data_IF_488616580124
#
_entry.id   IF_488616580124
#
_cell.length_a   1.000
_cell.length_b   1.000
_cell.length_c   1.000
_cell.angle_alpha   90.00
_cell.angle_beta   90.00
_cell.angle_gamma   90.00
#
_symmetry.space_group_name_H-M   'P 1'
#
loop_
_entity.id
_entity.type
_entity.pdbx_description
1 polymer ?
#
# COMPACT_ATOMS: atom_id res chain seq x y z
N UNK A 1 -8.65 -15.97 15.87
CA UNK A 1 -8.98 -15.33 14.67
C UNK A 1 -7.47 -15.41 13.86
N UNK A 2 -7.74 -16.35 12.95
CA UNK A 2 -6.18 -16.26 11.98
C UNK A 2 -6.02 -14.79 11.51
N UNK A 3 -5.08 -13.80 12.02
CA UNK A 3 -4.86 -12.60 11.25
C UNK A 3 -4.14 -12.75 10.06
N UNK A 4 -4.49 -11.87 9.21
CA UNK A 4 -3.85 -12.32 7.55
C UNK A 4 -2.43 -11.46 7.77
N UNK A 5 -1.18 -12.57 7.22
CA UNK A 5 -0.07 -11.51 6.86
C UNK A 5 -0.03 -10.70 6.05
N UNK A 6 0.87 -9.74 5.69
CA UNK A 6 1.11 -8.61 4.71
C UNK A 6 1.66 -9.43 3.05
N UNK A 7 2.18 -10.28 3.17
CA UNK A 7 2.11 -11.06 2.36
C UNK A 7 1.16 -11.34 1.75
N UNK A 8 0.00 -12.29 2.39
CA UNK A 8 -1.22 -12.26 1.71
C UNK A 8 -1.88 -11.06 1.33
N UNK A 9 -1.89 -10.00 1.89
CA UNK A 9 -2.31 -8.83 1.30
C UNK A 9 -2.18 -8.34 0.39
N UNK A 10 -0.71 -8.34 -0.29
CA UNK A 10 0.30 -8.07 -1.14
C UNK A 10 -0.11 -8.64 -2.40
N UNK A 11 -0.38 -10.16 -1.67
CA UNK A 11 -0.77 -11.37 -3.09
C UNK A 11 -2.50 -11.44 -3.31
N UNK A 12 -3.35 -11.38 -2.99
CA UNK A 12 -4.77 -10.64 -3.05
C UNK A 12 -4.71 -9.29 -3.94
N UNK A 13 -3.88 -8.15 -3.48
CA UNK A 13 -3.64 -6.91 -4.19
C UNK A 13 -3.58 -7.35 -5.78
N UNK A 14 -2.41 -8.08 -5.83
CA UNK A 14 -1.68 -8.27 -7.06
C UNK A 14 -2.40 -9.27 -7.90
N UNK A 15 -2.95 -10.17 -7.55
CA UNK A 15 -4.05 -11.01 -8.21
C UNK A 15 -5.21 -11.33 -8.37
N UNK A 16 -6.05 -10.23 -7.38
CA UNK A 16 -7.36 -10.42 -7.68
C UNK A 16 -7.64 -8.63 -7.57
N UNK A 17 -6.93 -7.73 -7.88
CA UNK A 17 -6.76 -6.25 -8.06
C UNK A 17 -6.87 -6.00 -9.05
N UNK A 18 -7.24 -4.40 -9.88
CA UNK A 18 -7.93 -4.58 -11.38
C UNK A 18 -6.61 -4.38 -12.11
N UNK A 19 -5.65 -4.20 -11.95
CA UNK A 19 -4.58 -4.04 -12.62
C UNK A 19 -3.79 -5.88 -12.68
N UNK A 20 -3.56 -5.96 -14.84
CA UNK A 20 -3.31 -7.50 -14.29
C UNK A 20 -1.42 -7.28 -14.00
N UNK A 21 -1.48 -8.56 -13.04
CA UNK A 21 -0.26 -8.84 -12.55
C UNK A 21 1.15 -8.91 -13.68
N UNK A 22 0.82 -9.01 -14.69
CA UNK A 22 1.80 -8.75 -15.98
C UNK A 22 2.69 -7.45 -16.21
N UNK A 23 1.37 -6.41 -16.38
CA UNK A 23 1.45 -5.38 -16.67
C UNK A 23 2.07 -4.69 -15.66
N UNK A 24 1.44 -5.26 -13.63
CA UNK A 24 2.43 -5.01 -12.59
C UNK A 24 4.18 -5.30 -12.54
N UNK A 25 4.08 -6.47 -13.18
CA UNK A 25 5.45 -6.78 -13.22
C UNK A 25 6.62 -5.86 -14.38
N UNK A 26 5.82 -5.70 -15.57
CA UNK A 26 6.63 -4.96 -16.00
C UNK A 26 6.89 -3.99 -15.45
N UNK A 27 6.14 -3.20 -15.20
CA UNK A 27 6.68 -1.82 -14.48
C UNK A 27 7.35 -1.59 -13.50
N UNK A 28 7.50 -2.73 -12.71
CA UNK A 28 8.12 -2.57 -11.19
C UNK A 28 9.69 -3.36 -11.96
N UNK A 29 9.88 -3.05 -13.38
CA UNK A 29 11.01 -4.09 -13.92
C UNK A 29 11.22 -5.65 -13.33
N UNK A 30 10.50 -6.30 -12.52
CA UNK A 30 10.87 -7.71 -12.52
C UNK A 30 10.25 -8.73 -13.25
N UNK A 31 10.62 -10.16 -13.52
CA UNK A 31 10.04 -10.75 -13.70
C UNK A 31 9.26 -11.46 -13.76
N UNK A 32 7.66 -11.33 -14.49
CA UNK A 32 6.55 -11.89 -13.82
C UNK A 32 6.77 -13.41 -13.13
N UNK A 33 7.01 -14.32 -13.54
CA UNK A 33 7.17 -15.93 -12.71
C UNK A 33 8.23 -15.36 -11.22
N UNK A 34 9.24 -14.32 -11.15
CA UNK A 34 9.97 -14.02 -9.93
C UNK A 34 9.37 -13.41 -8.90
N UNK A 35 8.39 -12.47 -9.45
CA UNK A 35 7.43 -11.95 -8.48
C UNK A 35 6.45 -12.48 -8.05
N UNK A 36 5.91 -13.75 -8.98
CA UNK A 36 4.78 -13.87 -8.22
C UNK A 36 5.20 -15.34 -7.35
N UNK A 37 6.53 -15.51 -7.41
CA UNK A 37 7.18 -16.72 -6.35
C UNK A 37 6.98 -15.13 -4.82
N UNK A 38 7.32 -14.62 -4.98
CA UNK A 38 8.19 -13.62 -3.60
C UNK A 38 6.36 -13.31 -2.91
N UNK A 39 5.87 -13.10 -3.71
CA UNK A 39 3.97 -12.66 -3.51
C UNK A 39 3.36 -13.71 -2.84
N UNK A 40 4.15 -14.90 -3.29
CA UNK A 40 3.01 -16.32 -3.06
C UNK A 40 3.27 -16.94 -1.26
N UNK A 41 2.09 -16.63 -0.77
CA UNK A 41 2.19 -16.97 0.76
C UNK A 41 2.73 -18.32 1.46
N UNK A 42 2.38 -19.10 -0.04
CA UNK A 42 2.92 -20.86 0.23
C UNK A 42 3.99 -20.83 0.05
N UNK A 43 4.60 -19.74 -1.15
CA UNK A 43 6.39 -20.42 -1.25
C UNK A 43 7.21 -19.24 -0.21
N UNK A 44 8.04 -20.33 0.31
CA UNK A 44 8.99 -20.42 1.77
C UNK A 44 10.44 -19.90 1.26
N UNK A 45 10.63 -20.49 0.27
CA UNK A 45 11.71 -20.15 -0.65
C UNK A 45 12.10 -18.63 -1.42
N UNK A 46 11.30 -17.79 -1.50
CA UNK A 46 10.81 -16.25 -2.32
C UNK A 46 10.18 -15.34 -1.39
N UNK A 47 11.06 -14.21 -1.32
CA UNK A 47 9.83 -13.64 0.15
C UNK A 47 9.68 -12.10 -1.17
N UNK A 48 8.81 -11.25 -0.85
CA UNK A 48 9.10 -9.81 -1.06
C UNK A 48 9.74 -8.72 -0.39
N UNK A 49 10.84 -8.11 -1.05
CA UNK A 49 11.77 -6.88 -0.59
C UNK A 49 11.07 -6.22 -0.15
N UNK A 50 11.17 -5.31 1.01
CA UNK A 50 10.78 -4.46 1.80
C UNK A 50 10.65 -2.99 0.76
N UNK A 51 11.44 -3.10 -0.34
CA UNK A 51 11.90 -2.50 -1.43
C UNK A 51 10.78 -1.87 -2.04
N UNK A 52 10.25 -3.31 -2.78
CA UNK A 52 9.27 -3.83 -3.74
C UNK A 52 7.28 -3.05 -3.37
N UNK A 53 7.15 -2.83 -1.89
CA UNK A 53 6.09 -2.65 -1.27
C UNK A 53 5.55 -1.40 -2.09
N UNK A 54 6.33 -0.44 -2.10
CA UNK A 54 6.14 0.78 -2.84
C UNK A 54 5.59 0.67 -3.97
N UNK A 55 6.71 0.23 -4.95
CA UNK A 55 6.32 0.23 -6.32
C UNK A 55 5.44 -0.57 -7.01
N UNK A 56 5.03 -1.79 -5.55
CA UNK A 56 3.76 -2.77 -5.98
C UNK A 56 2.31 -2.17 -5.46
N UNK A 57 2.32 -1.22 -4.47
CA UNK A 57 1.10 -0.38 -4.38
C UNK A 57 0.86 0.81 -5.09
N UNK A 58 2.04 1.06 -5.99
CA UNK A 58 1.79 2.05 -7.15
C UNK A 58 0.87 1.64 -8.33
N UNK A 59 1.71 0.54 -8.53
CA UNK A 59 1.54 -0.24 -10.07
C UNK A 59 -0.16 -0.95 -9.87
N UNK A 60 -0.20 -1.18 -8.61
CA UNK A 60 -1.53 -1.98 -8.24
C UNK A 60 -2.56 -0.80 -8.16
N UNK A 61 -2.44 0.03 -8.11
CA UNK A 61 -3.16 1.21 -8.04
C UNK A 61 -4.02 1.10 -6.13
N UNK A 62 -3.33 0.69 -5.25
CA UNK A 62 -4.15 0.41 -4.36
C UNK A 62 -3.18 0.13 -2.99
N UNK A 63 -3.71 0.91 -2.09
CA UNK A 63 -2.79 1.10 -0.69
C UNK A 63 -3.21 0.05 1.02
N UNK A 64 -4.03 -1.01 0.07
CA UNK A 64 -4.16 -2.05 0.94
C UNK A 64 -2.90 -2.46 1.93
N UNK A 65 -1.51 -2.72 1.61
CA UNK A 65 -0.61 -3.17 2.40
C UNK A 65 -0.33 -2.19 3.01
N UNK A 66 -0.36 -0.42 3.01
CA UNK A 66 -0.50 0.10 3.59
C UNK A 66 -1.43 0.48 4.98
N UNK A 67 -2.84 0.69 4.62
CA UNK A 67 -3.52 0.59 5.70
C UNK A 67 -3.19 -0.81 6.31
N UNK A 68 -3.41 -1.82 5.99
CA UNK A 68 -2.74 -3.36 6.70
C UNK A 68 -1.79 -2.77 7.96
N UNK A 69 -0.95 -2.39 7.33
CA UNK A 69 0.32 -1.80 8.14
C UNK A 69 0.07 -0.68 9.58
N UNK A 70 -0.69 -0.02 8.55
CA UNK A 70 -1.36 1.15 10.04
C UNK A 70 -2.32 0.81 11.13
N UNK A 71 -3.15 -0.07 10.44
CA UNK A 71 -3.97 -0.84 11.60
C UNK A 71 -3.52 -1.79 12.32
N UNK A 72 -2.30 -2.76 12.09
CA UNK A 72 -1.61 -3.11 12.95
C UNK A 72 -0.72 -2.62 14.14
N UNK A 73 -0.76 -1.05 13.42
CA UNK A 73 0.52 -0.15 14.47
C UNK A 73 -0.50 0.47 15.21
N UNK A 74 -1.48 0.47 15.24
CA UNK A 74 -3.12 1.67 16.04
C UNK A 74 -2.82 3.27 15.41
N UNK A 75 -2.42 2.79 14.16
CA UNK A 75 -2.60 4.41 13.07
C UNK A 75 -3.60 4.43 12.56
N UNK A 76 -4.25 5.65 12.00
CA UNK A 76 -4.85 5.71 11.08
C UNK A 76 -4.31 6.81 10.10
N UNK A 77 -5.04 6.00 8.25
CA UNK A 77 -4.29 6.85 7.24
C UNK A 77 -5.36 8.06 6.94
N UNK A 78 -4.67 9.18 6.66
CA UNK A 78 -5.33 9.91 6.04
C UNK A 78 -5.03 10.55 4.40
N UNK A 79 -5.57 10.01 3.17
CA UNK A 79 -4.77 10.57 1.91
C UNK A 79 -4.80 11.42 1.80
N UNK A 80 -3.53 12.60 1.68
CA UNK A 80 -3.34 13.60 0.95
C UNK A 80 -3.51 13.89 -0.37
N UNK A 81 -4.68 14.57 -0.74
CA UNK A 81 -4.68 15.46 -1.97
C UNK A 81 -3.16 15.78 -1.76
N UNK A 82 -2.32 15.43 -3.15
CA UNK A 82 -1.20 15.83 -3.61
C UNK A 82 -1.32 17.18 -4.87
N UNK A 83 -1.25 18.45 -3.52
CA UNK A 83 -1.24 19.54 -4.14
C UNK A 83 0.19 19.92 -4.65
N UNK A 84 0.14 19.58 -6.31
CA UNK A 84 1.98 20.26 -6.55
C UNK A 84 2.46 21.53 -5.40
N UNK A 85 1.35 22.02 -4.84
CA UNK A 85 2.61 23.09 -3.59
C UNK A 85 2.72 22.46 -2.72
N UNK A 86 3.85 21.53 -2.65
CA UNK A 86 4.00 20.55 -1.05
C UNK A 86 5.09 21.62 -0.69
N UNK A 87 5.12 22.50 -0.13
CA UNK A 87 6.04 23.42 0.79
C UNK A 87 5.81 23.09 2.33
N UNK A 88 4.68 22.45 2.38
CA UNK A 88 4.47 21.83 3.76
C UNK A 88 4.20 20.26 4.93
N UNK A 89 4.92 20.68 5.80
CA UNK A 89 5.28 19.23 6.40
C UNK A 89 3.84 18.43 6.48
N UNK A 90 4.18 17.22 6.00
CA UNK A 90 2.75 16.22 6.15
C UNK A 90 2.06 16.58 7.68
N UNK A 91 2.68 16.11 8.45
CA UNK A 91 2.16 16.16 10.16
C UNK A 91 0.93 17.71 10.30
N UNK A 92 2.09 18.87 9.64
CA UNK A 92 0.93 20.23 10.11
C UNK A 92 -0.10 19.81 8.90
N UNK A 93 -0.38 19.55 7.80
CA UNK A 93 -1.32 19.44 6.80
C UNK A 93 -1.99 18.29 7.45
N UNK A 94 -2.05 17.11 8.01
CA UNK A 94 -2.88 16.60 8.95
C UNK A 94 -4.06 17.04 9.89
N UNK A 95 -3.24 17.80 10.77
CA UNK A 95 -3.49 18.51 11.89
C UNK A 95 -4.49 19.89 11.35
N UNK A 96 -4.16 20.32 10.80
CA UNK A 96 -5.03 21.45 9.63
C UNK A 96 -6.53 20.59 9.12
N UNK A 97 -6.34 19.19 8.48
CA UNK A 97 -7.49 18.50 8.09
C UNK A 97 -8.64 17.73 9.69
N UNK A 98 -7.81 17.56 10.56
CA UNK A 98 -8.28 17.65 12.15
C UNK A 98 -9.38 18.46 12.24
N UNK A 99 -8.56 19.43 12.53
CA UNK A 99 -9.03 21.22 13.03
C UNK A 99 -10.12 21.06 12.09
N UNK A 100 -9.95 21.58 10.36
CA UNK A 100 -11.58 21.51 9.81
C UNK A 100 -12.56 20.59 10.18
N UNK A 101 -12.17 18.75 10.04
CA UNK A 101 -13.28 17.86 10.68
C UNK A 101 -13.89 18.65 12.14
N UNK A 102 -13.65 18.93 12.86
CA UNK A 102 -13.98 19.13 14.26
C UNK A 102 -14.73 20.44 14.07
N UNK A 103 -14.08 21.66 13.37
CA UNK A 103 -15.27 22.48 13.12
C UNK A 103 -16.53 22.54 11.97
N UNK A 104 -16.44 21.49 11.02
CA UNK A 104 -17.94 21.18 10.54
C UNK A 104 -18.76 20.11 11.15
N UNK A 105 -18.27 19.50 12.32
CA UNK A 105 -19.08 18.84 13.53
C UNK A 105 -19.98 19.83 14.06
N UNK A 106 -19.87 21.02 14.60
CA UNK A 106 -20.62 21.91 15.18
C UNK A 106 -21.77 22.43 14.56
#
# INVERSE_FOLDING_TARGET
MMTRSLTQIIHDMVLDGGVPAKVIAAEIGKPYTTMLREINPHDSGAKVGIDLLLPLMRSSKSNEPLKFLAHQMGYALVPLKRSEAMQMDPMAMSLKLLQEFGELSK
#
